data_IF_169106136200
#
_entry.id   IF_169106136200
#
_cell.length_a   1.000
_cell.length_b   1.000
_cell.length_c   1.000
_cell.angle_alpha   90.00
_cell.angle_beta   90.00
_cell.angle_gamma   90.00
#
_symmetry.space_group_name_H-M   'P 1'
#
loop_
_entity.id
_entity.type
_entity.pdbx_description
1 polymer ?
#
# COMPACT_ATOMS: atom_id res chain seq x y z
N UNK A 1 8.30 -7.34 -33.52
CA UNK A 1 9.60 -6.20 -32.34
C UNK A 1 7.47 -5.55 -32.47
N UNK A 2 6.93 -5.35 -31.23
CA UNK A 2 5.49 -4.55 -31.77
C UNK A 2 5.58 -3.32 -31.48
N UNK A 3 5.28 -2.57 -32.66
CA UNK A 3 4.84 -1.07 -33.32
C UNK A 3 3.49 -0.94 -33.02
N UNK A 4 3.54 0.51 -32.97
CA UNK A 4 1.83 1.17 -32.70
C UNK A 4 1.06 0.55 -31.38
N UNK A 5 1.79 -0.01 -30.38
CA UNK A 5 1.38 -0.33 -28.98
C UNK A 5 1.13 1.08 -28.38
N UNK A 6 -0.03 0.59 -27.60
CA UNK A 6 -0.98 1.61 -26.42
C UNK A 6 -0.30 1.04 -25.17
N UNK A 7 0.74 1.57 -24.06
CA UNK A 7 0.66 1.49 -22.93
C UNK A 7 -0.27 2.17 -21.85
N UNK A 8 -1.30 1.42 -21.42
CA UNK A 8 -2.21 1.73 -20.74
C UNK A 8 -1.94 0.97 -19.14
N UNK A 9 -2.78 1.52 -18.52
CA UNK A 9 -2.93 0.94 -17.30
C UNK A 9 -3.88 1.79 -15.97
N UNK A 10 -4.13 1.85 -15.05
CA UNK A 10 -5.21 2.45 -13.71
C UNK A 10 -3.93 2.94 -13.01
N UNK A 11 -4.15 4.19 -12.53
CA UNK A 11 -3.19 5.02 -11.12
C UNK A 11 -3.87 4.55 -10.09
N UNK A 12 -3.52 4.53 -9.06
CA UNK A 12 -3.72 4.05 -7.09
C UNK A 12 -4.76 4.67 -7.04
N UNK A 13 -5.20 5.92 -8.04
CA UNK A 13 -6.80 6.87 -7.83
C UNK A 13 -7.95 6.43 -8.41
N UNK A 14 -7.16 5.50 -9.13
CA UNK A 14 -8.39 4.80 -9.67
C UNK A 14 -8.52 5.52 -11.09
N UNK A 15 -7.75 6.42 -11.68
CA UNK A 15 -7.66 7.04 -13.20
C UNK A 15 -7.02 6.46 -13.93
N UNK A 16 -7.38 6.42 -15.18
CA UNK A 16 -6.90 5.83 -16.39
C UNK A 16 -5.65 6.19 -16.72
N UNK A 17 -4.64 5.65 -17.60
CA UNK A 17 -3.89 6.69 -18.49
C UNK A 17 -3.60 5.73 -20.02
N UNK A 18 -3.04 5.97 -20.95
CA UNK A 18 -2.91 5.45 -21.87
C UNK A 18 -1.64 6.22 -22.62
N UNK A 19 -0.79 5.88 -23.05
CA UNK A 19 0.34 6.54 -24.06
C UNK A 19 0.42 5.65 -25.54
N UNK A 20 0.88 6.51 -26.71
CA UNK A 20 0.87 5.63 -27.59
C UNK A 20 2.79 5.39 -27.66
N UNK A 21 2.82 4.26 -27.65
CA UNK A 21 4.26 3.98 -28.14
C UNK A 21 4.42 4.52 -29.64
N UNK A 22 4.71 5.28 -29.98
CA UNK A 22 4.92 5.83 -31.32
C UNK A 22 6.85 6.01 -31.59
N UNK A 23 7.29 4.65 -32.55
CA UNK A 23 8.74 5.39 -33.16
C UNK A 23 8.75 5.96 -34.26
N UNK A 24 7.58 6.94 -34.45
CA UNK A 24 7.58 7.62 -35.69
C UNK A 24 7.75 9.43 -35.20
N UNK A 25 8.77 10.11 -35.62
CA UNK A 25 9.04 11.00 -34.93
C UNK A 25 8.34 12.18 -35.45
N UNK A 26 7.43 11.58 -36.33
CA UNK A 26 6.78 12.89 -36.83
C UNK A 26 5.09 12.91 -36.47
N UNK A 27 4.93 12.09 -35.66
CA UNK A 27 3.61 11.97 -34.80
C UNK A 27 4.05 13.20 -33.50
N UNK A 28 3.01 14.31 -33.58
CA UNK A 28 3.76 15.80 -32.72
C UNK A 28 3.51 15.22 -31.41
N UNK A 29 2.31 14.35 -30.85
CA UNK A 29 2.00 14.51 -29.09
C UNK A 29 2.99 13.40 -28.08
N UNK A 30 3.20 12.04 -28.95
CA UNK A 30 3.83 11.01 -28.64
C UNK A 30 5.06 10.51 -28.90
N UNK A 31 5.91 11.01 -29.17
CA UNK A 31 7.27 10.47 -29.41
C UNK A 31 8.42 9.85 -28.66
N UNK A 32 8.67 8.38 -28.26
CA UNK A 32 10.13 8.09 -27.51
C UNK A 32 10.75 7.20 -28.24
N UNK A 33 11.78 7.91 -28.06
CA UNK A 33 13.00 7.37 -28.44
C UNK A 33 13.13 5.59 -28.47
N UNK A 34 13.34 4.77 -29.39
CA UNK A 34 13.66 3.67 -29.21
C UNK A 34 14.44 2.94 -28.25
N UNK A 35 15.44 3.60 -27.27
CA UNK A 35 15.99 3.87 -26.28
C UNK A 35 15.75 4.10 -24.91
N UNK A 36 14.82 4.66 -25.19
CA UNK A 36 14.13 5.59 -23.93
C UNK A 36 13.73 4.23 -23.06
N UNK A 37 14.09 4.68 -21.57
CA UNK A 37 13.89 4.09 -20.49
C UNK A 37 12.51 4.41 -19.89
N UNK A 38 11.49 3.46 -19.66
CA UNK A 38 10.15 3.86 -18.61
C UNK A 38 10.48 3.41 -17.59
N UNK A 39 10.95 4.44 -16.63
CA UNK A 39 10.70 4.44 -15.04
C UNK A 39 9.31 4.20 -14.19
N UNK A 40 8.88 3.26 -13.43
CA UNK A 40 7.67 3.18 -13.00
C UNK A 40 7.66 3.55 -11.53
N UNK A 41 7.57 4.65 -10.60
CA UNK A 41 8.07 5.13 -9.38
C UNK A 41 6.64 5.20 -8.49
N UNK A 42 6.81 4.05 -7.89
CA UNK A 42 5.69 3.80 -6.66
C UNK A 42 5.66 4.52 -5.76
N UNK A 43 4.61 5.98 -5.98
CA UNK A 43 4.96 6.49 -5.03
C UNK A 43 3.48 6.38 -3.94
N UNK A 44 4.64 5.87 -2.40
CA UNK A 44 3.92 5.72 -1.30
C UNK A 44 2.81 6.74 -1.39
N UNK A 45 1.57 6.16 -1.34
CA UNK A 45 -0.13 7.41 -1.49
C UNK A 45 -0.49 7.44 -0.30
N UNK A 46 0.04 6.94 1.13
CA UNK A 46 -0.32 7.13 2.29
C UNK A 46 -0.05 8.35 2.91
N UNK A 47 1.02 8.98 2.45
CA UNK A 47 1.57 10.14 3.11
C UNK A 47 1.96 10.46 4.45
N UNK A 48 1.99 9.05 5.08
CA UNK A 48 2.23 8.65 6.75
C UNK A 48 3.81 8.53 6.83
N UNK A 49 5.04 9.65 6.51
CA UNK A 49 6.12 9.60 6.37
C UNK A 49 7.17 9.03 7.34
N UNK A 50 6.36 9.29 8.44
CA UNK A 50 7.33 8.67 10.17
C UNK A 50 6.43 7.36 10.06
N UNK A 51 5.67 6.52 9.68
CA UNK A 51 4.67 5.21 9.25
C UNK A 51 4.32 5.14 11.23
N UNK A 52 3.52 6.06 11.72
CA UNK A 52 2.68 6.07 12.71
C UNK A 52 1.42 5.95 12.55
N UNK A 53 1.10 5.49 11.57
CA UNK A 53 -0.34 5.50 11.23
C UNK A 53 -1.87 6.86 10.95
N UNK A 54 -0.80 7.94 11.38
CA UNK A 54 -1.76 9.47 11.03
C UNK A 54 -0.56 9.89 10.08
N UNK A 55 -1.25 10.51 9.05
CA UNK A 55 -1.09 11.64 8.26
C UNK A 55 -1.29 13.00 8.83
N UNK A 56 -0.25 13.79 9.49
CA UNK A 56 -0.42 14.97 10.50
C UNK A 56 1.06 15.95 9.88
N UNK A 57 0.76 16.30 10.98
CA UNK A 57 2.29 17.70 11.16
C UNK A 57 3.44 17.32 11.49
N UNK A 58 3.84 16.07 12.16
CA UNK A 58 5.04 15.46 11.77
C UNK A 58 5.22 14.49 10.64
N UNK A 59 4.58 14.13 9.65
CA UNK A 59 5.03 13.71 8.41
C UNK A 59 5.47 15.03 7.41
N UNK A 60 4.53 15.87 7.77
CA UNK A 60 4.83 17.15 7.22
C UNK A 60 6.41 18.08 7.73
N UNK A 61 6.82 17.44 8.77
CA UNK A 61 8.66 17.87 9.24
C UNK A 61 9.24 16.56 8.98
N UNK A 62 9.05 15.48 8.67
CA UNK A 62 9.59 14.37 7.67
C UNK A 62 9.92 14.87 6.16
N UNK A 63 8.77 15.21 5.71
CA UNK A 63 9.09 15.61 4.02
C UNK A 63 10.36 16.80 4.31
N UNK A 64 9.71 18.37 5.25
CA UNK A 64 10.93 19.21 5.28
C UNK A 64 12.26 18.79 5.35
N UNK A 65 12.72 17.60 6.00
CA UNK A 65 13.77 16.75 6.28
C UNK A 65 14.23 16.34 5.28
N UNK A 66 13.54 15.96 4.24
CA UNK A 66 13.59 15.01 3.19
C UNK A 66 14.05 13.22 3.44
N UNK A 67 13.31 13.31 4.48
CA UNK A 67 12.48 11.92 4.77
C UNK A 67 11.51 11.71 4.59
N UNK A 68 10.95 11.85 3.01
CA UNK A 68 10.01 11.59 2.64
C UNK A 68 10.40 10.24 1.52
N UNK A 69 9.66 9.72 0.68
CA UNK A 69 10.38 8.60 -0.52
C UNK A 69 10.81 9.29 -1.80
N UNK A 70 10.45 10.59 -1.90
CA UNK A 70 11.44 11.36 -2.86
C UNK A 70 11.44 12.74 -2.41
N UNK A 71 12.96 12.70 -1.69
CA UNK A 71 13.15 13.57 -1.02
C UNK A 71 12.92 15.34 -1.28
N UNK A 72 12.46 15.80 -0.78
CA UNK A 72 11.94 17.52 -0.75
C UNK A 72 11.08 17.49 -2.16
N UNK A 73 10.18 16.43 -2.82
CA UNK A 73 9.61 16.72 -3.91
C UNK A 73 8.40 16.91 -3.94
N UNK A 74 8.35 17.70 -4.75
CA UNK A 74 6.71 18.71 -4.93
C UNK A 74 5.64 17.09 -4.71
N UNK A 75 5.98 16.06 -5.56
CA UNK A 75 5.21 15.44 -5.71
C UNK A 75 5.01 14.25 -4.03
N UNK A 76 5.71 14.26 -3.51
CA UNK A 76 5.46 14.11 -1.87
C UNK A 76 4.35 15.08 -1.69
N UNK A 77 5.01 16.30 -1.35
CA UNK A 77 4.27 17.71 -0.67
C UNK A 77 2.95 17.95 -1.16
N UNK A 78 2.31 17.43 -2.37
CA UNK A 78 0.83 17.37 -2.79
C UNK A 78 0.29 16.09 -2.21
N UNK A 79 0.79 14.87 -2.29
CA UNK A 79 0.70 13.79 -1.26
C UNK A 79 0.12 13.88 -0.07
N UNK A 80 1.32 14.53 0.49
CA UNK A 80 0.92 14.91 2.11
C UNK A 80 -0.32 15.99 2.07
N UNK A 81 -0.36 16.84 1.41
CA UNK A 81 -1.67 17.93 1.47
C UNK A 81 -3.11 17.29 1.07
N UNK A 82 -3.13 16.14 0.28
CA UNK A 82 -3.60 15.11 -0.26
C UNK A 82 -4.96 14.27 0.95
N UNK A 83 -4.18 14.04 1.70
CA UNK A 83 -3.77 12.83 2.79
C UNK A 83 -3.99 13.63 3.98
N UNK A 84 -3.69 14.71 4.53
CA UNK A 84 -3.38 15.36 5.46
C UNK A 84 -4.96 14.94 6.37
N UNK A 85 -5.02 14.56 7.99
CA UNK A 85 -6.05 14.03 8.84
C UNK A 85 -6.52 13.01 8.28
N UNK A 86 -5.75 11.96 7.10
CA UNK A 86 -6.60 10.23 7.45
C UNK A 86 -5.19 9.43 7.97
N UNK A 87 -6.33 8.67 8.83
CA UNK A 87 -5.46 7.47 9.07
C UNK A 87 -5.11 6.54 8.50
N UNK A 88 -3.85 6.20 7.89
CA UNK A 88 -3.05 5.09 7.03
C UNK A 88 -3.93 3.73 7.83
N UNK A 89 -5.27 3.33 7.36
CA UNK A 89 -6.09 2.42 7.70
C UNK A 89 -5.19 1.33 7.46
N UNK A 90 -3.79 0.18 7.69
CA UNK A 90 -3.49 -0.80 7.37
C UNK A 90 -4.20 -1.88 7.87
N UNK A 91 -4.69 -2.59 6.32
CA UNK A 91 -5.71 -3.37 6.41
C UNK A 91 -5.53 -4.26 7.90
N UNK A 92 -6.41 -4.53 8.64
CA UNK A 92 -6.41 -5.23 9.66
C UNK A 92 -6.39 -7.02 8.82
N UNK A 93 -5.40 -7.72 8.69
CA UNK A 93 -5.19 -8.75 8.61
C UNK A 93 -5.77 -9.90 9.50
N UNK A 94 -6.82 -10.59 8.45
CA UNK A 94 -7.77 -11.45 9.68
C UNK A 94 -7.00 -11.97 10.21
N UNK A 95 -6.60 -11.66 11.70
CA UNK A 95 -5.98 -12.61 12.93
C UNK A 95 -6.80 -13.84 13.02
N UNK A 96 -6.17 -15.00 12.54
CA UNK A 96 -7.01 -15.76 13.12
C UNK A 96 -6.95 -16.26 14.15
N UNK A 97 -8.03 -16.11 15.45
CA UNK A 97 -8.07 -16.09 16.57
C UNK A 97 -7.04 -17.80 17.18
N UNK A 98 -6.14 -17.58 18.20
CA UNK A 98 -5.24 -18.31 18.50
C UNK A 98 -6.43 -19.50 19.49
N UNK A 99 -5.98 -20.86 19.16
CA UNK A 99 -6.48 -22.40 19.40
C UNK A 99 -7.27 -21.98 20.76
N UNK A 100 -7.55 -21.09 21.96
CA UNK A 100 -7.91 -20.53 23.10
C UNK A 100 -9.55 -21.66 23.30
N UNK A 101 -10.12 -21.64 22.44
CA UNK A 101 -11.31 -22.28 22.05
C UNK A 101 -11.32 -24.11 22.41
N UNK A 102 -10.40 -24.70 21.77
CA UNK A 102 -9.89 -26.00 21.84
C UNK A 102 -9.03 -26.34 22.92
N UNK A 103 -8.07 -24.94 23.77
CA UNK A 103 -7.72 -25.55 25.44
C UNK A 103 -9.11 -25.36 26.59
N UNK A 104 -9.96 -24.60 26.30
CA UNK A 104 -10.77 -24.10 27.29
C UNK A 104 -12.24 -25.39 27.08
N UNK A 105 -12.17 -26.23 25.95
CA UNK A 105 -12.97 -26.95 25.87
C UNK A 105 -12.12 -28.80 26.46
N UNK A 106 -10.75 -28.72 25.80
CA UNK A 106 -10.31 -29.63 26.76
C UNK A 106 -10.21 -29.45 28.00
N UNK A 107 -9.79 -28.62 28.50
CA UNK A 107 -9.48 -28.64 30.62
C UNK A 107 -10.95 -28.40 30.82
N UNK A 108 -12.32 -28.26 29.80
CA UNK A 108 -13.62 -28.54 30.54
C UNK A 108 -13.97 -30.46 30.45
N UNK A 109 -13.70 -30.88 29.01
CA UNK A 109 -13.58 -32.55 29.76
C UNK A 109 -12.86 -33.43 30.18
N UNK A 110 -11.35 -32.52 30.53
CA UNK A 110 -10.32 -33.11 31.50
C UNK A 110 -11.06 -33.05 33.04
N UNK A 111 -11.78 -31.74 33.41
CA UNK A 111 -12.40 -31.94 34.11
C UNK A 111 -13.61 -32.41 34.75
N UNK A 112 -14.50 -33.02 33.64
CA UNK A 112 -16.01 -33.88 33.93
C UNK A 112 -15.27 -35.61 34.00
N UNK A 113 -14.49 -35.66 33.49
CA UNK A 113 -13.35 -36.84 33.81
C UNK A 113 -12.92 -37.38 35.13
N UNK A 114 -12.44 -36.50 35.44
CA UNK A 114 -11.95 -36.60 36.87
C UNK A 114 -12.92 -36.62 37.96
N UNK A 115 -13.86 -36.34 37.68
CA UNK A 115 -15.18 -35.95 38.78
C UNK A 115 -15.77 -37.30 39.01
N UNK A 116 -15.89 -38.30 37.86
CA UNK A 116 -16.77 -39.38 37.38
C UNK A 116 -16.05 -40.60 38.19
N UNK A 117 -14.67 -40.43 38.33
CA UNK A 117 -13.75 -41.83 38.87
C UNK A 117 -13.89 -41.49 40.63
N UNK A 118 -14.25 -40.31 41.30
CA UNK A 118 -13.97 -40.73 42.58
C UNK A 118 -15.44 -41.10 43.54
N UNK A 119 -16.39 -41.83 43.06
CA UNK A 119 -17.31 -43.03 43.61
C UNK A 119 -17.13 -43.89 43.78
N UNK A 120 -16.26 -44.85 44.34
CA UNK A 120 -16.28 -46.10 44.43
C UNK A 120 -15.75 -46.16 46.28
#
# INVERSE_FOLDING_TARGET
MARDQVLSGTLADGTPFDFLLSSNRLDLDDYFDPNAMVTLTLVDSTADFNNDGTVEGRDFLEWQRGNSPDALSLGDLVNWQANYGKTSVEAALIVPEPFCQTYFLTLLFLGFTRRLSKSR
#
